data_IF_659264629232
#
_entry.id   IF_659264629232
#
_cell.length_a   1.000
_cell.length_b   1.000
_cell.length_c   1.000
_cell.angle_alpha   90.00
_cell.angle_beta   90.00
_cell.angle_gamma   90.00
#
_symmetry.space_group_name_H-M   'P 1'
#
loop_
_entity.id
_entity.type
_entity.pdbx_description
1 polymer ?
#
# COMPACT_ATOMS: atom_id res chain seq x y z
N UNK A 1 -16.01 -35.17 -45.02
CA UNK A 1 -14.55 -35.44 -45.21
C UNK A 1 -13.61 -33.91 -44.70
N UNK A 2 -14.16 -32.86 -44.76
CA UNK A 2 -13.91 -31.38 -44.05
C UNK A 2 -13.85 -31.62 -42.61
N UNK A 3 -14.80 -32.31 -41.89
CA UNK A 3 -14.40 -32.31 -40.56
C UNK A 3 -13.34 -32.34 -39.47
N UNK A 4 -12.47 -33.30 -40.18
CA UNK A 4 -11.14 -33.54 -40.01
C UNK A 4 -10.69 -32.40 -39.77
N UNK A 5 -10.45 -31.98 -40.81
CA UNK A 5 -9.61 -30.56 -41.06
C UNK A 5 -10.24 -29.66 -39.69
N UNK A 6 -11.40 -29.18 -39.94
CA UNK A 6 -11.98 -28.89 -38.85
C UNK A 6 -11.61 -28.93 -37.26
N UNK A 7 -11.54 -30.16 -36.48
CA UNK A 7 -10.95 -30.78 -35.45
C UNK A 7 -9.88 -30.67 -35.25
N UNK A 8 -8.93 -30.74 -36.35
CA UNK A 8 -7.54 -30.14 -36.07
C UNK A 8 -7.35 -28.44 -36.21
N UNK A 9 -7.91 -27.72 -36.58
CA UNK A 9 -7.75 -26.57 -36.47
C UNK A 9 -8.40 -26.26 -35.24
N UNK A 10 -9.69 -26.60 -34.71
CA UNK A 10 -10.07 -25.95 -33.34
C UNK A 10 -9.05 -26.36 -32.62
N UNK A 11 -8.75 -27.97 -32.18
CA UNK A 11 -7.47 -28.33 -31.67
C UNK A 11 -5.90 -27.08 -31.30
N UNK A 12 -5.74 -26.94 -32.14
CA UNK A 12 -4.84 -25.89 -32.25
C UNK A 12 -4.88 -24.66 -32.02
N UNK A 13 -6.43 -24.45 -31.75
CA UNK A 13 -6.41 -22.74 -31.65
C UNK A 13 -7.08 -22.80 -29.65
N UNK A 14 -7.64 -23.60 -29.75
CA UNK A 14 -7.62 -24.41 -28.25
C UNK A 14 -6.65 -24.46 -27.02
N UNK A 15 -5.62 -24.85 -28.21
CA UNK A 15 -4.21 -25.67 -27.19
C UNK A 15 -3.50 -24.30 -26.92
N UNK A 16 -3.37 -23.40 -28.20
CA UNK A 16 -3.02 -21.77 -27.78
C UNK A 16 -4.11 -21.07 -27.14
N UNK A 17 -5.18 -21.13 -26.87
CA UNK A 17 -5.86 -20.38 -25.64
C UNK A 17 -5.65 -21.09 -24.45
N UNK A 18 -5.93 -22.14 -24.30
CA UNK A 18 -5.29 -22.84 -22.64
C UNK A 18 -4.13 -22.23 -22.60
N UNK A 19 -2.65 -22.17 -23.40
CA UNK A 19 -1.51 -22.18 -22.88
C UNK A 19 -1.57 -20.64 -22.56
N UNK A 20 -2.33 -19.67 -23.26
CA UNK A 20 -2.39 -18.50 -22.92
C UNK A 20 -2.93 -18.10 -21.95
N UNK A 21 -4.03 -18.58 -21.42
CA UNK A 21 -4.76 -18.59 -20.30
C UNK A 21 -4.42 -18.47 -18.88
N UNK A 22 -3.41 -19.85 -19.25
CA UNK A 22 -2.61 -20.69 -17.89
C UNK A 22 -1.41 -19.75 -17.77
N UNK A 23 -0.60 -19.03 -18.82
CA UNK A 23 0.42 -17.79 -18.86
C UNK A 23 -0.24 -16.85 -17.82
N UNK A 24 -1.47 -16.33 -18.06
CA UNK A 24 -2.21 -14.79 -17.71
C UNK A 24 -2.32 -15.60 -16.59
N UNK A 25 -3.03 -16.53 -15.82
CA UNK A 25 -3.37 -17.34 -14.08
C UNK A 25 -2.35 -17.37 -13.42
N UNK A 26 -1.07 -17.37 -14.09
CA UNK A 26 0.30 -17.75 -13.43
C UNK A 26 0.52 -16.45 -13.44
N UNK A 27 1.10 -15.55 -14.11
CA UNK A 27 1.15 -14.05 -13.95
C UNK A 27 0.59 -13.82 -12.58
N UNK A 28 -1.21 -13.65 -13.26
CA UNK A 28 -1.80 -13.09 -12.33
C UNK A 28 -1.71 -13.68 -10.74
N UNK A 29 -1.18 -15.39 -10.27
CA UNK A 29 -1.05 -15.99 -9.31
C UNK A 29 0.32 -15.74 -8.32
N UNK A 30 1.43 -15.53 -9.59
CA UNK A 30 2.50 -14.50 -9.01
C UNK A 30 2.55 -13.30 -8.84
N UNK A 31 1.85 -12.72 -9.33
CA UNK A 31 1.40 -11.10 -8.77
C UNK A 31 0.79 -10.94 -7.14
N UNK A 32 0.03 -11.58 -7.32
CA UNK A 32 -0.95 -11.67 -6.13
C UNK A 32 -0.09 -12.32 -5.09
N UNK A 33 1.18 -13.11 -5.09
CA UNK A 33 1.80 -13.76 -4.04
C UNK A 33 2.98 -13.00 -4.27
N UNK A 34 3.59 -11.75 -5.45
CA UNK A 34 4.31 -10.87 -5.00
C UNK A 34 3.86 -9.89 -4.23
N UNK A 35 2.48 -9.73 -4.42
CA UNK A 35 1.62 -8.29 -3.45
C UNK A 35 1.56 -9.20 -2.30
N UNK A 36 1.47 -10.13 -1.67
CA UNK A 36 1.29 -10.74 -0.64
C UNK A 36 2.63 -10.97 0.34
N UNK A 37 3.77 -10.91 -0.38
CA UNK A 37 5.19 -11.16 -0.12
C UNK A 37 6.03 -9.67 0.06
N UNK A 38 5.56 -8.44 -1.02
CA UNK A 38 6.08 -7.38 -0.40
C UNK A 38 5.13 -6.58 0.60
N UNK A 39 3.83 -6.75 1.09
CA UNK A 39 3.51 -6.61 2.42
C UNK A 39 4.04 -7.69 3.23
N UNK A 40 5.50 -8.23 3.53
CA UNK A 40 6.16 -9.26 4.48
C UNK A 40 7.43 -8.82 3.99
N UNK A 41 8.30 -8.17 3.37
CA UNK A 41 9.25 -7.83 3.15
C UNK A 41 10.03 -7.39 1.74
N UNK A 42 10.12 -6.33 1.32
CA UNK A 42 10.79 -5.23 0.33
C UNK A 42 11.48 -6.45 -0.75
N UNK A 43 11.25 -5.40 -1.50
CA UNK A 43 12.29 -5.56 -2.96
C UNK A 43 11.50 -5.59 -4.65
N UNK A 44 11.54 -4.29 -5.29
CA UNK A 44 11.46 -4.31 -6.55
C UNK A 44 10.30 -3.37 -7.11
N UNK A 45 10.41 -2.16 -7.17
CA UNK A 45 9.66 -1.20 -8.53
C UNK A 45 9.56 0.61 -7.62
N UNK A 46 11.01 1.26 -8.29
CA UNK A 46 11.38 2.37 -8.03
C UNK A 46 10.16 3.05 -8.12
N UNK A 47 9.88 3.90 -7.25
CA UNK A 47 9.67 4.96 -7.66
C UNK A 47 9.59 6.39 -6.03
N UNK A 48 10.15 6.86 -6.35
CA UNK A 48 10.28 8.12 -6.13
C UNK A 48 8.92 9.03 -5.33
N UNK A 49 9.26 8.37 -4.19
CA UNK A 49 8.18 9.59 -3.03
C UNK A 49 8.84 9.74 -2.35
N UNK A 50 8.90 10.76 -1.57
CA UNK A 50 9.89 11.45 -0.50
C UNK A 50 9.83 10.45 0.76
N UNK A 51 10.88 10.06 0.81
CA UNK A 51 11.19 8.96 1.98
C UNK A 51 10.85 9.83 3.22
N UNK A 52 10.09 10.20 4.04
CA UNK A 52 10.05 10.72 5.20
C UNK A 52 10.56 10.59 6.18
N UNK A 53 11.47 11.68 6.87
CA UNK A 53 12.75 10.98 7.79
C UNK A 53 12.54 9.50 9.36
N UNK A 54 11.50 9.95 9.89
CA UNK A 54 10.67 9.01 10.16
C UNK A 54 10.35 7.60 10.09
N UNK A 55 10.68 7.46 8.78
CA UNK A 55 10.64 5.74 7.81
C UNK A 55 11.98 5.23 8.03
N UNK A 56 12.83 6.02 9.12
CA UNK A 56 14.30 5.15 9.09
C UNK A 56 13.99 4.71 10.69
N UNK A 57 15.01 3.73 10.91
CA UNK A 57 15.48 3.10 11.94
C UNK A 57 17.18 3.80 12.54
N UNK A 58 17.08 3.81 13.81
CA UNK A 58 18.32 4.65 14.11
C UNK A 58 19.56 3.77 13.94
N UNK A 59 19.81 3.36 13.22
CA UNK A 59 20.51 2.01 11.86
C UNK A 59 20.59 2.99 10.51
N UNK A 60 19.27 3.92 10.21
CA UNK A 60 19.22 4.15 9.18
C UNK A 60 18.57 3.61 7.86
N UNK A 61 18.24 2.23 8.63
CA UNK A 61 17.33 1.40 7.43
C UNK A 61 15.90 1.76 7.61
N UNK A 62 15.33 2.18 5.93
CA UNK A 62 14.11 2.83 5.97
C UNK A 62 13.29 1.31 6.49
N UNK A 63 12.33 2.02 6.82
CA UNK A 63 10.79 1.03 7.54
C UNK A 63 9.78 1.29 6.84
N UNK A 64 9.07 0.51 6.57
CA UNK A 64 7.76 0.84 5.90
C UNK A 64 6.63 0.87 6.65
N UNK A 65 7.06 1.43 8.16
CA UNK A 65 5.67 2.01 8.58
C UNK A 65 6.42 3.16 9.95
N UNK A 66 5.51 4.08 10.53
CA UNK A 66 5.89 4.42 11.42
C UNK A 66 5.86 4.29 12.65
N UNK A 67 6.86 4.25 13.69
CA UNK A 67 6.78 3.82 14.74
C UNK A 67 5.76 4.07 15.75
N UNK A 68 4.57 3.60 15.50
CA UNK A 68 3.23 3.37 16.59
C UNK A 68 3.59 3.35 17.94
N UNK A 69 4.34 4.98 18.44
CA UNK A 69 4.89 4.73 20.21
C UNK A 69 3.47 5.01 20.64
N UNK A 70 2.70 4.17 20.87
CA UNK A 70 1.53 4.38 21.85
C UNK A 70 1.82 4.71 23.35
N UNK A 71 2.22 6.24 24.06
CA UNK A 71 2.57 6.26 25.18
C UNK A 71 1.48 6.27 26.04
N UNK A 72 1.41 5.40 26.78
CA UNK A 72 0.07 5.61 28.05
C UNK A 72 0.21 7.35 28.90
N UNK A 73 -0.41 8.20 28.33
CA UNK A 73 -0.60 9.55 28.46
C UNK A 73 -1.71 9.38 29.85
N UNK A 74 -1.65 10.57 30.92
CA UNK A 74 -2.87 10.42 31.47
C UNK A 74 -4.07 11.27 31.26
N UNK A 75 -4.82 10.80 31.69
CA UNK A 75 -6.37 11.78 30.94
C UNK A 75 -6.32 13.04 31.18
N UNK A 76 -5.47 13.71 32.39
CA UNK A 76 -5.35 15.09 32.19
C UNK A 76 -4.38 15.84 31.26
N UNK A 77 -2.98 15.35 30.59
CA UNK A 77 -2.18 15.41 30.22
C UNK A 77 -2.75 15.02 28.60
N UNK A 78 -3.37 14.18 28.33
CA UNK A 78 -4.44 14.02 27.35
C UNK A 78 -5.02 15.63 26.64
N UNK A 79 -5.71 16.06 28.02
CA UNK A 79 -6.51 16.71 27.75
C UNK A 79 -6.30 18.19 27.64
N UNK A 80 -4.65 18.49 28.29
CA UNK A 80 -4.05 19.65 28.16
C UNK A 80 -3.15 19.63 26.68
N UNK A 81 -2.99 18.74 26.40
CA UNK A 81 -2.48 18.41 24.46
C UNK A 81 -3.49 19.27 23.78
N UNK A 82 -4.85 18.41 24.39
CA UNK A 82 -5.53 18.67 22.85
C UNK A 82 -6.03 20.46 23.29
N UNK A 83 -6.14 20.99 24.59
CA UNK A 83 -6.53 22.15 24.58
C UNK A 83 -5.26 23.23 23.96
N UNK A 84 -4.22 22.71 23.92
CA UNK A 84 -3.18 23.44 23.20
C UNK A 84 -3.12 22.99 21.63
N UNK A 85 -3.73 22.38 21.39
CA UNK A 85 -4.21 22.18 19.74
C UNK A 85 -5.09 23.17 19.75
N UNK A 86 -6.20 23.03 20.49
CA UNK A 86 -7.14 23.56 19.81
C UNK A 86 -6.90 25.01 20.13
N UNK A 87 -5.89 25.66 20.65
CA UNK A 87 -5.69 26.96 20.90
C UNK A 87 -5.10 27.76 19.73
N UNK A 88 -4.12 26.96 19.50
CA UNK A 88 -2.96 26.87 18.39
C UNK A 88 -3.58 26.60 16.95
N UNK A 89 -5.08 26.54 17.06
CA UNK A 89 -6.17 26.08 15.62
C UNK A 89 -6.10 27.46 15.05
N UNK A 90 -5.34 27.51 13.85
CA UNK A 90 -6.20 28.77 13.19
C UNK A 90 -7.41 28.92 12.73
N UNK A 91 -8.65 30.04 13.39
CA UNK A 91 -9.65 29.99 13.46
C UNK A 91 -10.06 30.21 15.18
N UNK A 92 -9.68 30.46 16.18
CA UNK A 92 -9.66 30.27 17.54
C UNK A 92 -11.21 31.51 17.56
N UNK A 93 -12.48 31.78 17.73
CA UNK A 93 -13.21 32.74 17.98
C UNK A 93 -13.05 33.89 19.08
N UNK A 94 -12.26 33.59 20.05
CA UNK A 94 -11.80 34.41 21.23
C UNK A 94 -10.98 35.97 20.92
N UNK A 95 -10.59 35.99 19.37
CA UNK A 95 -9.56 37.14 18.83
C UNK A 95 -10.66 38.16 18.71
N UNK A 96 -12.10 37.57 18.15
CA UNK A 96 -13.39 38.48 17.56
C UNK A 96 -14.19 39.84 18.56
N UNK A 97 -13.46 39.59 19.92
CA UNK A 97 -14.05 40.59 20.93
C UNK A 97 -13.34 41.96 21.76
N UNK A 98 -12.04 42.00 20.97
CA UNK A 98 -11.14 43.50 21.02
C UNK A 98 -10.69 43.42 20.01
N UNK A 99 -11.38 44.35 19.03
CA UNK A 99 -10.73 45.17 18.13
C UNK A 99 -11.71 46.09 17.70
#
# INVERSE_FOLDING_TARGET
MLHLVYILAFTVIAFFAISNLIRSLVSISVESQKRAWINKGGGGGVSEKGTHPELFDKEGKPIDEPLLVIRSVSLEEARRKLDSLYESSPGNPEDTQNS
#
